data_IF_670508335598
#
_entry.id   IF_670508335598
#
_cell.length_a   1.000
_cell.length_b   1.000
_cell.length_c   1.000
_cell.angle_alpha   90.00
_cell.angle_beta   90.00
_cell.angle_gamma   90.00
#
_symmetry.space_group_name_H-M   'P 1'
#
loop_
_entity.id
_entity.type
_entity.pdbx_description
1 polymer ?
#
# COMPACT_ATOMS: atom_id res chain seq x y z
N UNK A 1 21.70 -18.97 22.25
CA UNK A 1 21.88 -17.65 22.08
C UNK A 1 21.32 -16.93 21.54
N UNK A 2 20.33 -15.98 21.70
CA UNK A 2 20.46 -14.79 20.72
C UNK A 2 21.45 -14.23 20.52
N UNK A 3 21.21 -13.91 18.78
CA UNK A 3 22.35 -13.03 18.11
C UNK A 3 21.87 -11.50 18.24
N UNK A 4 22.42 -10.84 18.99
CA UNK A 4 22.12 -9.50 19.06
C UNK A 4 21.77 -8.83 17.95
N UNK A 5 20.71 -7.57 17.70
CA UNK A 5 20.67 -6.88 16.41
C UNK A 5 20.25 -8.16 15.24
N UNK A 6 19.50 -9.18 15.72
CA UNK A 6 18.54 -9.36 14.85
C UNK A 6 16.78 -9.28 15.08
N UNK A 7 16.28 -8.09 13.94
CA UNK A 7 14.98 -7.86 13.91
C UNK A 7 14.79 -9.03 12.97
N UNK A 8 13.39 -9.43 12.80
CA UNK A 8 12.73 -9.79 12.14
C UNK A 8 11.59 -9.02 12.18
N UNK A 9 11.17 -9.30 10.66
CA UNK A 9 10.03 -8.68 10.36
C UNK A 9 8.37 -9.53 10.55
N UNK A 10 7.92 -9.17 11.69
CA UNK A 10 6.45 -9.60 11.92
C UNK A 10 5.48 -9.76 11.12
N UNK A 11 5.54 -8.55 10.40
CA UNK A 11 4.29 -8.56 8.89
C UNK A 11 4.90 -7.96 8.06
N UNK A 12 4.53 -8.11 6.84
CA UNK A 12 4.97 -7.92 5.37
C UNK A 12 3.68 -8.18 4.79
N UNK A 13 3.12 -6.48 4.52
CA UNK A 13 2.16 -6.12 4.13
C UNK A 13 2.57 -5.42 2.82
N UNK A 14 2.47 -5.90 2.08
CA UNK A 14 3.12 -4.63 0.79
C UNK A 14 2.27 -5.43 -0.56
N UNK A 15 1.17 -4.65 -1.53
CA UNK A 15 0.69 -4.62 -2.53
C UNK A 15 0.82 -3.95 -3.31
N UNK A 16 0.25 -4.02 -4.35
CA UNK A 16 0.25 -2.75 -5.64
C UNK A 16 -0.60 -2.45 -5.84
N UNK A 17 -0.81 -1.38 -6.52
CA UNK A 17 -2.36 -0.94 -6.57
C UNK A 17 -3.14 -1.19 -7.85
N UNK A 18 -2.50 -1.51 -8.66
CA UNK A 18 -3.29 -2.45 -9.65
C UNK A 18 -3.62 -3.80 -8.92
N UNK A 19 -3.09 -4.20 -8.34
CA UNK A 19 -3.94 -5.84 -7.74
C UNK A 19 -4.54 -5.68 -6.68
N UNK A 20 -4.78 -4.30 -6.36
CA UNK A 20 -5.69 -4.23 -5.16
C UNK A 20 -7.31 -3.24 -5.83
N UNK A 21 -6.82 -2.77 -6.92
CA UNK A 21 -7.70 -1.65 -7.50
C UNK A 21 -7.54 -1.81 -8.95
N UNK A 22 -7.19 -2.66 -9.65
CA UNK A 22 -6.92 -2.71 -10.95
C UNK A 22 -8.96 -2.66 -11.50
N UNK A 23 -9.62 -3.43 -10.78
CA UNK A 23 -11.07 -3.45 -11.63
C UNK A 23 -11.91 -2.01 -11.36
N UNK A 24 -11.24 -1.22 -10.28
CA UNK A 24 -11.63 0.13 -9.86
C UNK A 24 -11.28 0.99 -10.47
N UNK A 25 -12.08 2.10 -10.88
CA UNK A 25 -11.25 3.69 -11.29
C UNK A 25 -11.38 4.03 -10.13
N UNK A 26 -9.73 5.01 -10.44
CA UNK A 26 -9.49 5.51 -9.27
C UNK A 26 -10.59 6.97 -9.01
N UNK A 27 -10.82 6.69 -8.09
CA UNK A 27 -11.96 7.97 -7.56
C UNK A 27 -10.92 9.03 -7.39
N UNK A 28 -10.61 10.18 -8.03
CA UNK A 28 -9.86 10.97 -8.25
C UNK A 28 -11.06 12.20 -8.11
N UNK A 29 -11.17 12.16 -7.17
CA UNK A 29 -11.83 13.10 -6.53
C UNK A 29 -11.18 14.52 -5.65
N UNK A 30 -10.17 15.03 -6.23
CA UNK A 30 -9.60 16.18 -6.51
C UNK A 30 -9.54 17.29 -7.48
N UNK A 31 -9.73 17.04 -8.61
CA UNK A 31 -10.03 18.07 -9.71
C UNK A 31 -11.46 18.28 -10.61
N UNK A 32 -12.19 17.89 -10.08
CA UNK A 32 -12.96 18.15 -10.65
C UNK A 32 -14.39 18.85 -10.13
N UNK A 33 -13.72 19.82 -8.98
CA UNK A 33 -15.26 20.78 -8.59
C UNK A 33 -15.06 22.39 -8.69
N UNK A 34 -14.08 22.48 -9.97
CA UNK A 34 -13.72 23.91 -10.66
C UNK A 34 -13.46 24.13 -12.02
N UNK A 35 -14.96 23.96 -12.79
CA UNK A 35 -15.37 24.56 -14.02
C UNK A 35 -16.88 24.93 -14.39
#
# INVERSE_FOLDING_TARGET
GSVPNKFYVHNDMFRYEDEVFGDSEPELDEGEKMK
#
